data_IF_170679341316
#
_entry.id   IF_170679341316
#
_cell.length_a   1.000
_cell.length_b   1.000
_cell.length_c   1.000
_cell.angle_alpha   90.00
_cell.angle_beta   90.00
_cell.angle_gamma   90.00
#
_symmetry.space_group_name_H-M   'P 1'
#
loop_
_entity.id
_entity.type
_entity.pdbx_description
1 polymer ?
#
# COMPACT_ATOMS: atom_id res chain seq x y z
N UNK A 1 1.13 25.45 -34.43
CA UNK A 1 0.24 25.00 -33.42
C UNK A 1 -0.90 24.10 -33.96
N UNK A 2 -1.39 23.21 -33.73
CA UNK A 2 -1.98 22.28 -34.71
C UNK A 2 -3.37 22.62 -34.14
N UNK A 3 -5.05 22.92 -35.06
CA UNK A 3 -5.92 23.18 -33.96
C UNK A 3 -7.32 22.46 -35.27
N UNK A 4 -7.67 22.07 -34.04
CA UNK A 4 -8.40 20.58 -34.28
C UNK A 4 -10.06 21.73 -35.21
N UNK A 5 -10.42 21.75 -36.00
CA UNK A 5 -11.92 22.15 -36.48
C UNK A 5 -13.03 21.20 -36.14
N UNK A 6 -14.38 21.74 -35.33
CA UNK A 6 -15.03 21.03 -35.10
C UNK A 6 -15.86 20.76 -36.21
N UNK A 7 -16.66 19.47 -36.42
CA UNK A 7 -17.67 19.18 -37.44
C UNK A 7 -18.81 19.89 -37.93
N UNK A 8 -19.30 20.78 -36.83
CA UNK A 8 -20.27 21.74 -36.65
C UNK A 8 -21.82 21.22 -37.09
N UNK A 9 -21.74 19.84 -36.59
CA UNK A 9 -23.26 19.00 -36.55
C UNK A 9 -23.95 19.82 -35.86
N UNK A 10 -25.30 19.16 -36.01
CA UNK A 10 -26.55 19.37 -34.99
C UNK A 10 -26.41 18.24 -33.60
N UNK A 11 -26.19 17.19 -34.34
CA UNK A 11 -26.42 15.97 -33.61
C UNK A 11 -25.59 16.07 -32.18
N UNK A 12 -25.91 15.51 -31.58
CA UNK A 12 -25.00 15.47 -30.07
C UNK A 12 -24.14 14.40 -30.19
N UNK A 13 -22.82 14.57 -29.43
CA UNK A 13 -21.77 13.25 -29.72
C UNK A 13 -21.81 12.21 -29.04
N UNK A 14 -21.81 10.64 -29.47
CA UNK A 14 -22.28 9.89 -28.53
C UNK A 14 -23.35 9.20 -29.30
N UNK A 15 -23.46 7.52 -28.48
CA UNK A 15 -24.92 7.14 -29.01
C UNK A 15 -26.24 7.55 -28.57
N UNK A 16 -27.28 7.03 -29.55
CA UNK A 16 -28.49 7.69 -28.92
C UNK A 16 -29.22 7.40 -27.33
N UNK A 17 -28.65 5.90 -26.86
CA UNK A 17 -28.96 5.45 -25.77
C UNK A 17 -28.51 5.58 -24.90
N UNK A 18 -27.62 6.33 -24.34
CA UNK A 18 -26.72 6.59 -23.92
C UNK A 18 -26.28 5.40 -23.11
N UNK A 19 -25.59 4.49 -23.55
CA UNK A 19 -25.11 3.39 -23.54
C UNK A 19 -25.97 2.14 -22.87
N UNK A 20 -27.22 2.15 -23.12
CA UNK A 20 -28.19 0.80 -22.55
C UNK A 20 -27.67 -0.49 -23.19
N UNK A 21 -26.95 -0.33 -24.63
CA UNK A 21 -27.15 -1.51 -25.32
C UNK A 21 -25.94 -1.66 -25.23
N UNK A 22 -24.73 -0.64 -24.32
CA UNK A 22 -23.52 -1.44 -24.42
C UNK A 22 -23.01 -2.58 -24.42
N UNK A 23 -22.34 -3.37 -25.13
CA UNK A 23 -21.34 -4.71 -25.56
C UNK A 23 -20.34 -4.70 -25.32
N UNK A 24 -20.28 -5.22 -24.08
CA UNK A 24 -18.64 -5.63 -23.84
C UNK A 24 -17.51 -6.22 -25.00
N UNK A 25 -16.80 -5.32 -25.76
CA UNK A 25 -16.16 -5.67 -26.98
C UNK A 25 -14.53 -6.32 -26.40
N UNK A 26 -14.21 -6.69 -24.51
CA UNK A 26 -12.95 -7.09 -24.20
C UNK A 26 -12.30 -8.29 -24.92
N UNK A 27 -13.71 -9.36 -25.36
CA UNK A 27 -12.69 -10.73 -25.59
C UNK A 27 -13.05 -10.73 -27.02
N UNK A 28 -12.35 -11.66 -27.75
CA UNK A 28 -12.53 -12.20 -29.18
C UNK A 28 -14.26 -12.18 -29.51
N UNK A 29 -14.37 -11.69 -30.88
CA UNK A 29 -15.67 -10.92 -31.70
C UNK A 29 -16.53 -12.58 -31.88
N UNK A 30 -17.55 -12.36 -31.35
CA UNK A 30 -18.56 -13.66 -31.52
C UNK A 30 -18.31 -14.64 -32.72
N UNK A 31 -18.28 -14.24 -33.86
CA UNK A 31 -18.35 -14.81 -34.91
C UNK A 31 -17.07 -15.38 -35.18
N UNK A 32 -15.78 -14.99 -33.99
CA UNK A 32 -14.13 -15.59 -34.51
C UNK A 32 -13.87 -16.37 -32.72
N UNK A 33 -14.98 -16.92 -32.36
CA UNK A 33 -14.09 -16.80 -30.90
C UNK A 33 -14.39 -18.29 -31.12
N UNK A 34 -13.81 -19.34 -30.07
CA UNK A 34 -13.03 -20.62 -30.43
C UNK A 34 -14.44 -20.98 -30.50
N UNK A 35 -15.80 -20.87 -29.83
CA UNK A 35 -17.42 -21.71 -29.94
C UNK A 35 -17.76 -21.40 -31.10
N UNK A 36 -17.53 -20.45 -32.01
CA UNK A 36 -18.07 -20.41 -33.23
C UNK A 36 -17.23 -21.27 -34.13
N UNK A 37 -15.90 -21.46 -34.24
CA UNK A 37 -14.93 -21.75 -34.60
C UNK A 37 -15.62 -23.76 -34.43
N UNK A 38 -15.91 -24.08 -33.44
CA UNK A 38 -16.55 -25.40 -33.40
C UNK A 38 -17.64 -25.68 -33.62
N UNK A 39 -18.74 -24.61 -33.68
CA UNK A 39 -20.09 -24.90 -34.20
C UNK A 39 -20.26 -24.75 -35.67
N UNK A 40 -18.78 -23.83 -36.43
CA UNK A 40 -18.48 -23.94 -38.08
C UNK A 40 -18.15 -25.52 -38.16
N UNK A 41 -17.39 -26.13 -37.31
CA UNK A 41 -16.38 -27.37 -37.23
C UNK A 41 -17.60 -28.34 -37.49
N UNK A 42 -18.60 -28.25 -36.74
CA UNK A 42 -19.92 -29.46 -35.89
C UNK A 42 -20.71 -29.05 -37.23
N UNK A 43 -20.79 -28.25 -38.02
CA UNK A 43 -21.79 -27.79 -38.93
C UNK A 43 -21.21 -28.85 -40.34
N UNK A 44 -19.65 -28.30 -40.68
CA UNK A 44 -19.38 -29.05 -41.69
C UNK A 44 -19.31 -30.58 -41.68
N UNK A 45 -19.03 -30.85 -39.91
CA UNK A 45 -18.36 -32.74 -39.98
C UNK A 45 -19.60 -33.29 -40.03
N UNK A 46 -21.17 -32.37 -40.06
CA UNK A 46 -22.49 -33.00 -40.15
C UNK A 46 -22.42 -33.09 -41.73
N UNK A 47 -22.01 -31.57 -42.73
CA UNK A 47 -22.81 -31.59 -43.88
C UNK A 47 -21.30 -32.98 -45.24
N UNK A 48 -20.39 -33.01 -44.52
CA UNK A 48 -19.74 -34.48 -44.51
C UNK A 48 -20.18 -36.17 -44.47
N UNK A 49 -20.78 -35.66 -43.48
CA UNK A 49 -21.40 -37.49 -42.73
C UNK A 49 -21.86 -38.02 -44.41
N UNK A 50 -21.13 -39.44 -44.51
CA UNK A 50 -21.42 -40.20 -46.06
C UNK A 50 -21.62 -39.86 -47.20
N UNK A 51 -20.54 -39.35 -47.09
CA UNK A 51 -19.91 -38.28 -48.87
C UNK A 51 -18.75 -39.10 -48.69
N UNK A 52 -18.05 -39.74 -49.60
CA UNK A 52 -16.59 -39.39 -49.83
C UNK A 52 -15.58 -38.58 -50.26
N UNK A 53 -14.45 -38.86 -49.50
CA UNK A 53 -12.88 -37.92 -49.14
C UNK A 53 -12.95 -37.10 -50.50
N UNK A 54 -13.57 -36.57 -50.67
CA UNK A 54 -13.33 -35.36 -51.83
C UNK A 54 -11.29 -34.53 -51.57
N UNK A 55 -10.61 -34.95 -50.57
CA UNK A 55 -9.09 -34.48 -50.74
C UNK A 55 -9.35 -32.80 -50.54
N UNK A 56 -10.39 -32.29 -50.27
CA UNK A 56 -10.02 -30.96 -50.05
C UNK A 56 -9.82 -30.17 -48.72
N UNK A 57 -8.90 -29.48 -48.79
CA UNK A 57 -8.71 -29.36 -47.31
C UNK A 57 -9.71 -28.17 -46.83
N UNK A 58 -10.35 -28.45 -45.73
CA UNK A 58 -11.07 -27.39 -45.03
C UNK A 58 -11.39 -27.03 -43.79
N UNK A 59 -9.88 -27.09 -43.24
CA UNK A 59 -9.44 -26.14 -42.08
C UNK A 59 -8.62 -27.28 -41.31
N UNK A 60 -7.88 -27.00 -40.17
CA UNK A 60 -6.86 -27.73 -39.57
C UNK A 60 -8.32 -28.58 -38.36
N UNK A 61 -9.27 -27.91 -38.02
CA UNK A 61 -10.49 -28.61 -37.15
C UNK A 61 -11.15 -29.81 -37.99
N UNK A 62 -11.10 -29.61 -39.23
CA UNK A 62 -12.38 -30.73 -40.15
C UNK A 62 -11.27 -31.65 -41.08
N UNK A 63 -10.47 -31.99 -40.28
CA UNK A 63 -10.15 -33.22 -40.87
C UNK A 63 -11.16 -34.64 -40.69
N UNK A 64 -11.68 -35.41 -41.39
CA UNK A 64 -12.49 -36.48 -41.44
C UNK A 64 -12.36 -36.84 -40.22
N UNK A 65 -14.07 -36.87 -39.59
CA UNK A 65 -14.22 -37.99 -38.26
C UNK A 65 -15.03 -38.76 -38.24
N UNK A 66 -14.74 -40.06 -38.65
CA UNK A 66 -15.31 -41.24 -39.05
C UNK A 66 -16.35 -41.78 -37.70
N UNK A 67 -16.51 -41.68 -36.91
CA UNK A 67 -17.12 -41.66 -35.10
C UNK A 67 -17.69 -40.29 -34.75
N UNK A 68 -18.87 -39.96 -35.01
CA UNK A 68 -19.82 -39.20 -34.04
C UNK A 68 -19.12 -39.39 -32.63
N UNK A 69 -18.73 -38.59 -31.82
CA UNK A 69 -18.18 -38.28 -30.40
C UNK A 69 -19.61 -38.19 -29.36
N UNK A 70 -20.61 -39.32 -29.59
CA UNK A 70 -21.90 -38.49 -28.84
C UNK A 70 -21.65 -38.97 -27.72
N UNK A 71 -22.44 -38.08 -26.75
CA UNK A 71 -22.30 -38.46 -25.61
C UNK A 71 -21.27 -37.89 -24.70
N UNK A 72 -20.20 -37.42 -25.38
CA UNK A 72 -19.20 -36.93 -24.87
C UNK A 72 -19.23 -35.74 -24.43
N UNK A 73 -18.18 -35.11 -23.52
CA UNK A 73 -17.68 -33.48 -23.24
C UNK A 73 -17.06 -33.01 -24.51
N UNK A 74 -16.99 -33.50 -25.61
CA UNK A 74 -16.30 -33.34 -27.04
C UNK A 74 -17.61 -33.08 -27.94
N UNK A 75 -18.69 -33.98 -27.81
CA UNK A 75 -19.80 -33.97 -29.13
C UNK A 75 -20.92 -33.32 -28.69
N UNK A 76 -20.89 -32.41 -27.07
CA UNK A 76 -21.87 -31.87 -26.59
C UNK A 76 -21.65 -30.61 -26.30
N UNK A 77 -19.68 -29.54 -27.39
CA UNK A 77 -19.70 -28.87 -26.79
C UNK A 77 -20.30 -27.72 -27.01
N UNK A 78 -21.25 -27.47 -28.03
CA UNK A 78 -22.19 -26.31 -28.09
C UNK A 78 -23.43 -26.24 -27.09
N UNK A 79 -24.09 -27.46 -26.25
CA UNK A 79 -24.73 -26.65 -25.30
C UNK A 79 -24.52 -26.87 -24.13
N UNK A 80 -25.29 -26.06 -23.66
CA UNK A 80 -24.50 -25.06 -22.25
C UNK A 80 -23.88 -25.84 -21.10
N UNK A 81 -23.79 -26.82 -20.99
CA UNK A 81 -23.82 -27.29 -19.41
C UNK A 81 -22.13 -28.22 -19.58
N UNK A 82 -21.78 -28.70 -21.29
CA UNK A 82 -20.45 -29.35 -21.06
C UNK A 82 -19.87 -28.88 -22.14
N UNK A 83 -18.95 -28.09 -21.94
CA UNK A 83 -18.25 -26.83 -22.49
C UNK A 83 -16.04 -27.04 -22.44
N UNK A 84 -16.21 -27.60 -23.57
CA UNK A 84 -14.17 -27.82 -23.77
C UNK A 84 -13.86 -26.25 -24.32
N UNK A 85 -12.97 -25.48 -23.89
CA UNK A 85 -12.06 -24.60 -24.08
C UNK A 85 -12.75 -23.18 -24.15
N UNK A 86 -11.84 -22.09 -24.48
CA UNK A 86 -12.44 -20.74 -24.19
C UNK A 86 -13.66 -20.63 -24.31
N UNK A 87 -14.33 -19.62 -22.76
CA UNK A 87 -16.11 -19.69 -23.12
C UNK A 87 -16.14 -18.09 -23.64
N UNK A 88 -17.26 -18.11 -24.47
CA UNK A 88 -17.67 -17.04 -24.71
C UNK A 88 -18.37 -16.05 -23.42
N UNK A 89 -17.76 -14.96 -23.18
CA UNK A 89 -18.27 -14.07 -21.94
C UNK A 89 -19.47 -13.74 -22.62
N UNK A 90 -20.90 -12.63 -21.45
CA UNK A 90 -21.99 -12.78 -21.55
C UNK A 90 -21.52 -11.20 -22.04
N UNK A 91 -22.15 -10.98 -23.51
CA UNK A 91 -21.78 -9.70 -23.69
C UNK A 91 -22.31 -8.18 -23.05
N UNK A 92 -23.68 -8.34 -22.58
CA UNK A 92 -24.44 -7.41 -22.03
C UNK A 92 -24.56 -7.65 -20.79
N UNK A 93 -23.35 -7.92 -20.07
CA UNK A 93 -23.21 -7.84 -18.61
C UNK A 93 -21.60 -7.60 -18.33
N UNK A 94 -21.51 -6.34 -17.10
CA UNK A 94 -20.96 -5.21 -16.24
C UNK A 94 -20.08 -6.43 -15.24
N UNK A 95 -19.03 -7.24 -15.17
CA UNK A 95 -18.78 -7.63 -14.00
C UNK A 95 -18.28 -6.53 -12.87
N UNK A 96 -18.88 -6.70 -11.48
CA UNK A 96 -18.76 -5.66 -10.58
C UNK A 96 -17.66 -5.63 -10.28
N UNK A 97 -16.66 -5.02 -10.02
CA UNK A 97 -15.38 -4.83 -9.68
C UNK A 97 -14.82 -4.10 -8.12
N UNK A 98 -14.14 -4.94 -7.49
CA UNK A 98 -14.23 -4.80 -6.10
C UNK A 98 -12.51 -4.58 -6.00
N UNK A 99 -11.86 -3.57 -5.55
CA UNK A 99 -10.19 -3.58 -5.03
C UNK A 99 -9.91 -4.27 -4.41
N UNK A 100 -9.23 -5.48 -4.03
CA UNK A 100 -8.84 -6.30 -2.87
C UNK A 100 -7.66 -5.51 -2.59
N UNK A 101 -7.49 -5.14 -0.89
CA UNK A 101 -6.73 -3.59 -0.47
C UNK A 101 -5.81 -5.19 0.75
N UNK A 102 -6.33 -5.70 1.10
CA UNK A 102 -6.08 -7.02 1.57
C UNK A 102 -4.97 -7.81 1.86
N UNK A 103 -3.15 -7.94 1.63
CA UNK A 103 -2.15 -8.04 1.41
C UNK A 103 -2.21 -9.73 1.93
N UNK A 104 -1.91 -10.90 1.33
CA UNK A 104 -1.90 -12.26 2.15
C UNK A 104 -0.27 -12.32 2.22
N UNK A 105 0.38 -11.30 3.14
CA UNK A 105 1.89 -11.05 3.15
C UNK A 105 2.05 -11.98 4.77
N UNK A 106 2.45 -12.56 5.00
CA UNK A 106 2.87 -13.43 6.42
C UNK A 106 3.88 -11.78 7.15
N UNK A 107 3.18 -11.93 8.02
CA UNK A 107 3.15 -11.11 9.19
C UNK A 107 5.01 -11.20 9.94
N UNK A 108 5.08 -12.25 10.24
CA UNK A 108 6.25 -12.81 11.02
C UNK A 108 7.63 -12.66 9.84
N UNK A 109 7.27 -13.11 8.76
CA UNK A 109 8.11 -13.22 8.12
C UNK A 109 8.45 -11.77 7.44
N UNK A 110 7.43 -11.50 7.25
CA UNK A 110 7.73 -9.58 6.71
C UNK A 110 8.90 -9.27 8.08
N UNK A 111 8.44 -8.70 9.44
CA UNK A 111 8.91 -8.34 10.26
C UNK A 111 10.05 -8.96 11.11
N UNK A 112 10.75 -10.50 10.58
CA UNK A 112 11.70 -10.83 11.86
C UNK A 112 12.28 -11.58 10.68
N UNK A 113 11.99 -12.00 9.31
CA UNK A 113 12.56 -12.83 8.67
C UNK A 113 12.67 -14.16 8.99
N UNK A 114 11.61 -14.90 9.92
CA UNK A 114 11.25 -16.02 10.72
C UNK A 114 9.74 -16.39 10.84
N UNK A 115 9.47 -17.44 9.63
CA UNK A 115 8.01 -17.83 10.19
C UNK A 115 8.02 -19.22 10.73
N UNK A 116 7.24 -19.07 11.87
CA UNK A 116 7.23 -20.40 12.46
C UNK A 116 6.90 -21.89 12.09
N UNK A 117 6.07 -21.14 10.75
CA UNK A 117 5.06 -22.04 9.92
C UNK A 117 6.06 -22.74 8.77
N UNK A 118 7.35 -22.43 8.90
CA UNK A 118 8.17 -22.44 7.60
C UNK A 118 7.62 -22.19 6.30
N UNK A 119 7.64 -22.99 5.40
CA UNK A 119 7.14 -23.31 3.91
C UNK A 119 5.93 -23.93 4.10
N UNK A 120 5.34 -24.36 4.85
CA UNK A 120 3.89 -24.47 5.12
C UNK A 120 2.85 -23.57 5.66
N UNK A 121 3.28 -22.08 5.65
CA UNK A 121 2.48 -21.00 5.76
C UNK A 121 1.72 -20.75 4.48
N UNK A 122 0.72 -20.69 4.70
CA UNK A 122 -0.66 -20.23 3.19
C UNK A 122 0.23 -18.60 2.58
N UNK A 123 0.37 -17.68 3.70
CA UNK A 123 0.63 -16.41 3.53
C UNK A 123 2.18 -16.58 2.89
N UNK A 124 2.21 -15.36 1.94
CA UNK A 124 3.59 -15.07 1.12
C UNK A 124 4.69 -14.22 1.73
N UNK A 125 5.88 -15.68 1.81
CA UNK A 125 7.16 -15.22 2.31
C UNK A 125 7.82 -14.26 1.48
N UNK A 126 7.35 -12.96 1.48
CA UNK A 126 7.91 -11.69 0.80
C UNK A 126 8.54 -10.68 2.05
N UNK A 127 9.48 -10.12 1.55
CA UNK A 127 10.27 -8.79 2.67
C UNK A 127 10.04 -7.89 1.61
N UNK A 128 9.60 -7.10 0.82
CA UNK A 128 9.34 -6.31 0.46
C UNK A 128 8.66 -5.16 0.99
N UNK A 129 8.95 -3.62 1.54
CA UNK A 129 8.52 -2.70 2.01
C UNK A 129 7.99 -1.51 1.14
N UNK A 130 7.66 -2.14 -0.28
CA UNK A 130 6.82 -0.90 -1.05
C UNK A 130 5.18 -0.67 -0.59
N UNK A 131 5.13 0.57 -0.75
CA UNK A 131 3.80 1.32 -0.68
C UNK A 131 2.66 0.62 -1.21
N UNK A 132 1.82 0.18 -0.17
CA UNK A 132 0.32 -0.36 -1.12
C UNK A 132 -0.67 1.07 -1.98
N UNK A 133 -1.21 0.47 -2.59
CA UNK A 133 -1.89 1.72 -3.30
C UNK A 133 -2.57 2.85 -3.00
N UNK A 134 -3.40 2.39 -1.59
CA UNK A 134 -4.20 3.72 -0.86
C UNK A 134 -3.13 4.32 -0.30
N UNK A 135 -1.43 4.14 0.01
CA UNK A 135 -0.88 5.07 0.79
C UNK A 135 -0.58 5.60 -0.83
N UNK A 136 -0.32 5.42 -1.94
CA UNK A 136 0.32 6.32 -3.03
C UNK A 136 -0.93 7.07 -3.35
N UNK A 137 -2.13 6.99 -3.06
CA UNK A 137 -3.70 7.37 -3.71
C UNK A 137 -3.61 8.79 -2.75
N UNK A 138 -3.08 8.42 -1.54
CA UNK A 138 -3.17 9.70 -0.36
C UNK A 138 -2.10 10.65 -0.48
N UNK A 139 -0.34 10.10 -0.85
CA UNK A 139 0.47 10.86 -1.24
C UNK A 139 0.13 11.46 -2.16
N UNK A 140 -0.46 11.10 -3.25
CA UNK A 140 -0.85 12.03 -4.35
C UNK A 140 -1.82 12.81 -4.41
N UNK A 141 -3.13 12.78 -3.32
CA UNK A 141 -3.78 13.67 -3.27
C UNK A 141 -3.13 14.54 -2.52
N UNK A 142 -2.19 14.30 -1.29
CA UNK A 142 -1.87 15.58 -0.68
C UNK A 142 -0.87 16.35 -1.55
N UNK A 143 -0.07 15.74 -2.30
CA UNK A 143 0.72 16.21 -3.38
C UNK A 143 2.33 16.03 -2.92
N UNK A 144 2.44 15.12 -1.91
CA UNK A 144 3.68 14.69 -0.76
C UNK A 144 4.45 13.14 -1.41
N UNK A 145 3.65 13.20 -2.68
CA UNK A 145 4.57 12.16 -3.77
C UNK A 145 6.22 12.64 -4.24
N UNK A 146 6.76 11.50 -3.52
CA UNK A 146 8.34 11.43 -3.96
C UNK A 146 8.79 13.08 -3.15
N UNK A 147 8.26 13.48 -2.23
CA UNK A 147 9.07 14.02 -1.43
C UNK A 147 10.03 13.59 -0.49
N UNK A 148 9.82 12.08 0.02
CA UNK A 148 10.49 11.42 0.79
C UNK A 148 11.59 10.96 0.08
N UNK A 149 11.26 10.50 -1.40
CA UNK A 149 12.73 9.63 -1.91
C UNK A 149 13.48 10.72 -2.31
N UNK A 150 13.59 12.03 -1.78
CA UNK A 150 14.77 12.63 -2.57
C UNK A 150 15.66 12.93 -0.73
N UNK A 151 14.84 12.15 0.28
CA UNK A 151 16.09 12.73 1.32
C UNK A 151 16.90 11.54 1.76
N UNK A 152 18.53 11.52 1.12
CA UNK A 152 19.68 10.85 1.37
C UNK A 152 19.73 10.06 2.72
N UNK A 153 19.19 11.04 4.01
CA UNK A 153 19.09 10.35 5.36
C UNK A 153 18.10 9.53 5.54
N UNK A 154 16.94 9.20 5.01
CA UNK A 154 15.81 8.47 5.39
C UNK A 154 15.98 7.52 5.80
N UNK A 155 17.29 6.56 5.07
CA UNK A 155 18.06 5.09 5.42
C UNK A 155 18.92 4.97 6.15
N UNK A 156 19.92 6.14 6.65
CA UNK A 156 20.30 6.22 7.58
C UNK A 156 19.86 5.48 8.88
N UNK A 157 20.07 4.36 9.06
CA UNK A 157 19.88 3.91 11.00
C UNK A 157 21.04 4.59 11.42
N UNK A 158 21.08 5.60 12.34
CA UNK A 158 21.97 5.97 13.21
C UNK A 158 22.05 5.17 14.14
N UNK A 159 23.17 4.87 14.66
CA UNK A 159 23.53 3.84 15.63
C UNK A 159 24.02 4.25 16.74
N UNK A 160 24.20 5.67 16.81
CA UNK A 160 25.00 6.73 17.98
C UNK A 160 23.60 7.99 18.41
N UNK A 161 22.85 7.76 18.20
CA UNK A 161 21.54 8.42 18.96
C UNK A 161 21.55 8.19 20.79
N UNK A 162 22.69 8.32 21.38
CA UNK A 162 22.56 7.96 22.78
C UNK A 162 21.33 8.82 23.33
N UNK A 163 20.42 7.78 23.75
CA UNK A 163 19.04 8.25 23.94
C UNK A 163 19.05 9.01 25.42
N UNK A 164 19.48 10.21 25.65
CA UNK A 164 19.90 11.55 26.70
C UNK A 164 18.41 12.01 26.71
N UNK A 165 17.79 12.44 27.73
CA UNK A 165 16.63 12.43 28.00
C UNK A 165 17.07 14.01 28.20
N UNK A 166 16.01 14.72 27.34
CA UNK A 166 15.77 16.06 26.99
C UNK A 166 15.75 16.64 28.34
N UNK A 167 14.65 16.07 29.50
CA UNK A 167 13.89 17.10 30.97
C UNK A 167 13.90 16.12 31.95
N UNK A 168 14.19 16.46 33.18
CA UNK A 168 14.43 15.76 34.45
C UNK A 168 13.16 15.07 34.54
N UNK A 169 12.95 13.66 34.70
CA UNK A 169 12.13 12.65 35.19
C UNK A 169 11.52 12.74 36.46
N UNK A 170 12.13 13.62 37.34
CA UNK A 170 11.61 14.33 38.68
C UNK A 170 10.42 15.08 38.72
N UNK A 171 11.17 16.50 38.43
CA UNK A 171 10.48 17.71 37.93
C UNK A 171 9.91 18.25 36.50
N UNK A 172 10.26 17.04 35.78
CA UNK A 172 9.10 17.59 34.42
C UNK A 172 10.14 18.66 33.58
N UNK A 173 10.88 19.67 33.99
CA UNK A 173 11.30 20.41 33.45
C UNK A 173 12.73 20.36 32.97
N UNK A 174 13.56 21.06 32.01
CA UNK A 174 14.55 21.64 31.79
C UNK A 174 15.58 21.13 32.84
N UNK A 175 17.04 20.44 32.75
CA UNK A 175 18.15 20.62 33.44
C UNK A 175 18.20 21.65 34.42
N UNK A 176 18.43 21.66 35.60
CA UNK A 176 19.37 22.86 36.17
C UNK A 176 20.15 22.24 36.74
N UNK A 177 21.31 22.36 36.37
CA UNK A 177 22.14 21.65 37.06
C UNK A 177 22.80 19.80 37.01
N UNK A 178 22.72 19.29 35.78
CA UNK A 178 22.36 18.33 35.52
C UNK A 178 23.37 17.23 36.45
N UNK A 179 23.10 16.41 36.60
CA UNK A 179 23.92 15.13 37.52
C UNK A 179 23.25 13.64 37.38
N UNK A 180 24.83 12.64 37.08
CA UNK A 180 24.54 11.52 36.78
C UNK A 180 24.63 10.46 38.04
N UNK A 181 23.56 9.71 38.07
CA UNK A 181 23.77 8.32 38.88
C UNK A 181 25.04 7.10 38.52
N UNK A 182 25.05 6.79 39.41
CA UNK A 182 26.11 5.47 38.82
C UNK A 182 25.41 4.74 38.03
N UNK A 183 24.12 4.23 37.67
CA UNK A 183 22.95 4.03 36.85
C UNK A 183 22.51 4.70 35.74
N UNK A 184 23.95 5.44 35.54
CA UNK A 184 23.44 6.36 34.05
C UNK A 184 22.11 6.90 33.87
N UNK A 185 21.38 7.53 35.24
CA UNK A 185 20.29 8.42 35.44
C UNK A 185 20.85 9.54 35.23
N UNK A 186 19.71 10.06 34.64
CA UNK A 186 19.67 11.77 35.00
C UNK A 186 18.99 12.84 35.57
N UNK A 187 19.59 13.32 36.72
CA UNK A 187 18.60 14.45 37.30
C UNK A 187 18.92 16.10 36.93
N UNK A 188 18.03 16.64 38.03
CA UNK A 188 18.69 18.27 38.17
C UNK A 188 18.55 17.60 39.96
N UNK A 189 20.05 18.85 40.29
CA UNK A 189 20.79 18.71 41.58
C UNK A 189 19.65 18.58 42.49
N UNK A 190 18.87 19.71 42.79
CA UNK A 190 17.91 19.98 43.59
C UNK A 190 17.03 19.01 44.08
N UNK A 191 16.44 18.36 42.66
CA UNK A 191 15.87 16.95 42.62
C UNK A 191 16.61 15.67 43.42
N UNK A 192 17.45 15.29 42.64
CA UNK A 192 18.32 14.49 43.20
C UNK A 192 18.39 14.48 44.91
N UNK A 193 19.13 15.54 45.56
CA UNK A 193 18.87 15.74 46.91
C UNK A 193 17.70 16.02 47.47
N UNK A 194 16.79 16.49 47.23
CA UNK A 194 15.13 15.73 47.45
C UNK A 194 15.19 14.54 47.72
N UNK A 195 15.18 13.64 46.44
CA UNK A 195 14.95 12.68 46.71
C UNK A 195 15.59 11.81 47.53
N UNK A 196 16.88 11.84 47.45
CA UNK A 196 18.00 11.19 48.37
C UNK A 196 17.26 11.43 50.10
N UNK A 197 17.06 12.43 50.21
CA UNK A 197 16.24 13.02 51.40
C UNK A 197 15.23 12.12 51.69
N UNK A 198 14.18 11.18 51.11
CA UNK A 198 13.45 10.70 51.08
C UNK A 198 13.51 9.04 51.19
N UNK A 199 14.24 8.97 49.71
CA UNK A 199 14.83 7.54 49.75
C UNK A 199 16.36 7.10 48.97
N UNK A 200 17.32 6.44 49.97
CA UNK A 200 18.61 6.52 49.32
C UNK A 200 18.54 5.20 48.08
N UNK A 201 17.62 5.36 47.12
CA UNK A 201 17.57 4.66 45.86
C UNK A 201 17.33 5.99 44.89
N UNK A 202 17.50 4.83 43.78
CA UNK A 202 17.29 5.95 42.31
C UNK A 202 15.94 5.57 41.73
N UNK A 203 15.42 6.86 41.43
CA UNK A 203 13.86 7.50 41.45
C UNK A 203 13.26 6.07 40.42
N UNK A 204 14.33 6.06 39.20
CA UNK A 204 13.60 5.00 38.09
C UNK A 204 14.16 4.09 37.96
N UNK A 205 15.35 3.41 38.72
CA UNK A 205 15.82 2.17 38.27
C UNK A 205 15.76 1.39 39.89
N UNK A 206 15.58 2.35 41.23
CA UNK A 206 15.98 2.02 42.10
C UNK A 206 16.81 1.17 42.70
N UNK A 207 18.18 1.27 42.18
CA UNK A 207 19.23 0.80 42.57
C UNK A 207 19.81 1.94 43.42
N UNK A 208 20.59 1.00 44.87
CA UNK A 208 21.06 2.11 45.53
C UNK A 208 22.15 3.08 45.25
N UNK A 209 22.22 4.30 45.37
CA UNK A 209 22.96 5.47 44.90
C UNK A 209 24.36 5.82 45.47
N UNK A 210 24.42 5.03 47.04
CA UNK A 210 25.24 4.97 47.81
C UNK A 210 26.05 6.57 47.81
N UNK A 211 25.04 7.18 47.80
CA UNK A 211 25.56 8.86 47.60
C UNK A 211 26.13 9.27 47.06
N UNK A 212 26.60 8.66 45.55
CA UNK A 212 27.83 8.87 44.81
C UNK A 212 26.87 9.71 43.58
N UNK A 213 26.99 10.93 43.50
CA UNK A 213 26.09 12.12 42.59
C UNK A 213 27.35 12.96 41.64
N UNK A 214 27.48 12.58 40.73
CA UNK A 214 28.57 13.38 39.17
C UNK A 214 27.96 13.89 38.69
N UNK A 215 28.30 15.11 38.16
CA UNK A 215 28.05 16.10 37.24
C UNK A 215 27.90 15.29 35.99
N UNK A 216 27.22 15.63 35.57
CA UNK A 216 26.59 15.05 33.73
C UNK A 216 27.16 16.07 32.80
N UNK A 217 28.52 15.78 32.87
CA UNK A 217 29.69 16.79 31.87
C UNK A 217 28.95 16.01 29.99
N UNK A 218 28.24 15.19 29.72
CA UNK A 218 27.73 14.73 28.77
C UNK A 218 26.76 15.83 28.38
N UNK A 219 25.68 16.04 29.08
CA UNK A 219 24.37 16.71 29.05
C UNK A 219 24.55 17.79 28.79
N UNK A 220 25.98 18.84 30.08
CA UNK A 220 26.30 20.01 29.85
C UNK A 220 26.88 20.32 28.34
N UNK A 221 27.99 19.49 28.21
CA UNK A 221 28.45 19.84 26.46
C UNK A 221 26.68 20.00 25.52
N UNK A 222 26.12 18.82 25.52
CA UNK A 222 24.90 18.98 24.61
C UNK A 222 23.99 20.47 24.87
N UNK A 223 23.80 21.03 26.21
CA UNK A 223 23.06 21.83 26.77
C UNK A 223 23.21 23.32 25.85
N UNK A 224 25.30 22.94 25.93
CA UNK A 224 25.96 24.11 25.53
C UNK A 224 26.15 23.99 23.72
N UNK A 225 26.08 23.16 22.94
CA UNK A 225 25.74 23.08 21.80
C UNK A 225 24.86 23.45 21.50
N UNK A 226 23.86 23.81 21.81
CA UNK A 226 22.18 23.67 21.16
C UNK A 226 21.96 25.65 21.69
N UNK A 227 23.60 26.27 22.90
CA UNK A 227 23.18 27.28 23.50
C UNK A 227 23.71 28.44 22.31
N UNK A 228 23.73 28.19 21.33
CA UNK A 228 23.96 29.26 19.90
C UNK A 228 22.57 29.88 19.14
N UNK A 229 21.65 29.11 19.26
CA UNK A 229 20.53 28.78 18.28
C UNK A 229 19.24 29.32 19.04
N UNK A 230 19.29 30.35 20.05
CA UNK A 230 17.79 30.66 20.51
C UNK A 230 17.97 32.45 20.86
N UNK A 231 18.17 32.88 19.96
CA UNK A 231 17.30 34.52 19.57
C UNK A 231 16.91 34.90 18.51
N UNK A 232 15.69 34.20 18.29
CA UNK A 232 15.07 34.46 17.24
C UNK A 232 13.77 33.67 17.17
N UNK A 233 12.68 33.50 17.79
CA UNK A 233 11.38 32.95 17.32
C UNK A 233 10.09 33.07 18.87
N UNK A 234 10.23 34.00 19.83
CA UNK A 234 9.16 34.01 21.04
C UNK A 234 8.90 35.62 20.63
N UNK A 235 8.43 36.29 19.64
CA UNK A 235 7.87 37.55 19.60
C UNK A 235 6.63 37.37 18.75
N UNK A 236 5.65 36.69 18.71
CA UNK A 236 4.23 36.33 17.88
C UNK A 236 3.52 35.61 19.29
N UNK A 237 3.09 36.19 19.99
CA UNK A 237 2.50 35.76 20.82
C UNK A 237 1.48 37.14 21.82
N UNK A 238 2.17 38.09 22.06
CA UNK A 238 1.88 39.26 22.93
C UNK A 238 1.04 40.51 22.32
N UNK A 239 0.25 40.41 21.09
CA UNK A 239 -0.51 41.76 20.69
C UNK A 239 -1.86 41.14 20.26
N UNK A 240 -2.39 40.72 21.03
CA UNK A 240 -4.00 40.57 20.89
C UNK A 240 -4.94 40.56 22.09
N UNK A 241 -4.38 41.54 23.14
CA UNK A 241 -5.68 41.45 24.04
C UNK A 241 -5.50 42.86 24.68
N UNK A 242 -5.85 43.86 23.61
CA UNK A 242 -6.02 45.19 24.37
C UNK A 242 -7.11 46.17 23.10
N UNK A 243 -8.35 46.41 23.43
CA UNK A 243 -8.97 47.65 22.70
C UNK A 243 -10.05 46.87 21.61
N UNK A 244 -11.21 47.10 21.57
CA UNK A 244 -12.26 47.45 20.67
C UNK A 244 -13.29 47.69 20.89
N UNK A 245 -14.05 48.57 21.46
CA UNK A 245 -15.28 48.69 22.13
C UNK A 245 -15.78 49.99 21.77
N UNK A 246 -16.57 50.09 20.81
CA UNK A 246 -17.77 51.07 20.29
C UNK A 246 -18.79 50.26 18.98
N UNK A 247 -19.65 50.65 19.95
CA UNK A 247 -21.18 51.10 19.61
C UNK A 247 -22.16 51.39 18.46
N UNK A 248 -22.41 50.78 17.50
CA UNK A 248 -23.87 50.97 17.58
C UNK A 248 -24.88 49.54 17.08
#
# INVERSE_FOLDING_TARGET
MVSYKSKRTTGREGPSDMGATAVLQIETEAEKDAQAIFENALRINKELKGKEDDKVYRGMNNYAQYFEKRDTAQGNASSGMVRKGPIRAPANLRTTVRWDYQPDICKDYKETGFCGFGDSCKFLHDRSDYKFGWQLEREMQEGTYGETDNDPHQYEVDSDSDDLPFKCFICRNTFKDPIVTKCQHYFCEKCALAHYKKSTRCYICNNQTHGVFNPAKNIISKMKGDGSTVTKLDIVDQMASSGGSESD
#
